data_IF_506059701130
#
_entry.id   IF_506059701130
#
_cell.length_a   1.000
_cell.length_b   1.000
_cell.length_c   1.000
_cell.angle_alpha   90.00
_cell.angle_beta   90.00
_cell.angle_gamma   90.00
#
_symmetry.space_group_name_H-M   'P 1'
#
loop_
_entity.id
_entity.type
_entity.pdbx_description
1 polymer ?
#
# COMPACT_ATOMS: atom_id res chain seq x y z
N UNK A 1 -13.15 -7.09 -2.58
CA UNK A 1 -13.46 -5.71 -2.49
C UNK A 1 -12.26 -4.88 -2.83
N UNK A 2 -12.20 -3.64 -4.23
CA UNK A 2 -11.31 -3.37 -4.56
C UNK A 2 -10.15 -2.41 -3.42
N UNK A 3 -9.06 -2.35 -4.45
CA UNK A 3 -7.83 -1.85 -3.27
C UNK A 3 -7.84 -0.62 -3.65
N UNK A 4 -8.34 0.66 -2.92
CA UNK A 4 -8.11 1.94 -2.98
C UNK A 4 -7.35 2.74 -3.14
N UNK A 5 -7.05 3.73 -3.38
CA UNK A 5 -5.95 5.08 -3.26
C UNK A 5 -7.11 6.37 -3.48
N UNK A 6 -6.32 6.87 -2.01
CA UNK A 6 -7.41 8.47 -2.42
C UNK A 6 -6.09 9.35 -3.33
N UNK A 7 -6.60 10.47 -3.37
CA UNK A 7 -5.99 11.45 -4.92
C UNK A 7 -4.81 11.83 -4.47
N UNK A 8 -4.17 12.37 -2.81
CA UNK A 8 -3.18 12.60 -2.06
C UNK A 8 -2.55 11.57 -2.80
N UNK A 9 -2.25 10.10 -2.11
CA UNK A 9 -2.11 9.46 -2.00
C UNK A 9 -1.31 8.98 -3.07
N UNK A 10 -2.40 9.22 -4.49
CA UNK A 10 -2.22 8.84 -5.67
C UNK A 10 -0.81 10.02 -6.40
N UNK A 11 -0.72 10.94 -5.96
CA UNK A 11 -0.40 12.78 -6.70
C UNK A 11 1.40 12.18 -6.10
N UNK A 12 0.93 11.75 -4.75
CA UNK A 12 2.35 11.62 -3.96
C UNK A 12 3.60 10.09 -4.81
N UNK A 13 2.64 9.23 -4.97
CA UNK A 13 3.18 7.74 -5.51
C UNK A 13 4.02 8.42 -7.40
N UNK A 14 2.75 8.97 -7.77
CA UNK A 14 3.14 9.67 -9.49
C UNK A 14 4.27 10.36 -8.82
N UNK A 15 4.84 11.31 -7.77
CA UNK A 15 5.66 12.37 -7.70
C UNK A 15 6.80 11.45 -7.49
N UNK A 16 6.77 10.61 -6.78
CA UNK A 16 7.56 9.10 -6.50
C UNK A 16 8.68 8.62 -7.54
N UNK A 17 7.47 8.51 -8.77
CA UNK A 17 7.52 7.51 -10.19
C UNK A 17 8.46 8.52 -10.99
N UNK A 18 7.86 9.86 -10.85
CA UNK A 18 8.19 10.76 -11.72
C UNK A 18 10.22 11.27 -11.66
N UNK A 19 9.87 11.20 -10.25
CA UNK A 19 11.73 11.45 -9.41
C UNK A 19 12.37 10.02 -9.88
N UNK A 20 11.82 8.90 -9.50
CA UNK A 20 12.46 7.60 -9.75
C UNK A 20 12.89 7.82 -11.60
N UNK A 21 12.35 7.90 -12.52
CA UNK A 21 12.10 8.16 -14.20
C UNK A 21 11.77 7.14 -14.50
N UNK A 22 11.50 5.65 -13.80
CA UNK A 22 11.18 4.51 -13.97
C UNK A 22 9.62 3.70 -13.07
N UNK A 23 9.31 2.74 -12.90
CA UNK A 23 8.33 1.71 -12.32
C UNK A 23 7.19 2.18 -12.97
N UNK A 24 6.55 0.87 -13.09
CA UNK A 24 5.01 0.88 -13.82
C UNK A 24 4.06 1.00 -12.48
N UNK A 25 4.26 1.13 -11.61
CA UNK A 25 3.51 1.27 -10.30
C UNK A 25 4.17 0.76 -8.78
N UNK A 26 2.96 0.85 -7.97
CA UNK A 26 3.36 0.48 -6.60
C UNK A 26 3.04 -0.61 -6.21
N UNK A 27 3.92 -1.49 -5.28
CA UNK A 27 3.44 -2.70 -4.77
C UNK A 27 2.96 -2.25 -3.28
N UNK A 28 1.49 -2.84 -3.18
CA UNK A 28 1.26 -3.08 -1.54
C UNK A 28 0.66 -4.21 -1.22
N UNK A 29 2.09 -4.30 -0.19
CA UNK A 29 2.10 -6.10 0.21
C UNK A 29 2.01 -6.20 1.50
N UNK A 30 1.99 -6.91 2.51
CA UNK A 30 1.98 -7.47 3.80
C UNK A 30 3.40 -8.45 3.77
N UNK A 31 3.89 -8.00 4.90
CA UNK A 31 5.14 -9.04 5.44
C UNK A 31 4.69 -9.44 7.06
N UNK A 32 5.55 -10.52 7.58
CA UNK A 32 5.62 -10.92 8.62
C UNK A 32 6.58 -10.09 9.52
N UNK A 33 6.29 -9.07 10.50
CA UNK A 33 6.85 -9.03 11.76
C UNK A 33 6.74 -8.67 12.94
N UNK A 34 7.57 -9.09 13.64
CA UNK A 34 7.88 -9.96 15.24
C UNK A 34 7.49 -10.66 15.33
N UNK A 35 6.86 -11.24 16.57
CA UNK A 35 6.64 -12.57 17.17
C UNK A 35 5.03 -13.09 16.54
N UNK A 36 4.13 -12.36 15.84
CA UNK A 36 2.92 -12.57 15.57
C UNK A 36 2.01 -11.60 14.38
N UNK A 37 2.77 -10.56 14.26
CA UNK A 37 2.55 -9.21 12.81
C UNK A 37 2.70 -9.39 11.98
N UNK A 38 1.65 -9.01 10.99
CA UNK A 38 1.73 -8.11 9.56
C UNK A 38 2.41 -6.52 10.13
N UNK A 39 2.59 -6.26 8.71
CA UNK A 39 3.50 -4.95 8.13
C UNK A 39 3.72 -4.84 7.17
N UNK A 40 2.29 -3.67 6.81
CA UNK A 40 2.57 -3.14 5.46
C UNK A 40 4.11 -3.22 5.07
N UNK A 41 3.90 -3.21 3.42
CA UNK A 41 5.14 -3.02 2.57
C UNK A 41 4.73 -2.18 1.17
N UNK A 42 5.43 -1.31 1.19
CA UNK A 42 5.04 -0.36 -0.29
C UNK A 42 6.85 -0.53 -1.07
N UNK A 43 6.56 -0.91 -2.37
CA UNK A 43 7.47 -1.05 -3.50
C UNK A 43 7.39 -0.22 -4.42
N UNK A 44 8.60 -0.01 -5.20
CA UNK A 44 8.42 0.29 -6.43
C UNK A 44 8.14 -0.83 -7.31
N UNK A 45 7.30 -0.77 -8.51
CA UNK A 45 7.16 -1.86 -9.64
C UNK A 45 7.72 -1.67 -10.80
N UNK A 46 9.12 -2.18 -11.22
CA UNK A 46 9.21 -2.49 -12.33
C UNK A 46 9.04 -2.99 -13.51
N UNK A 47 8.48 -4.79 -12.74
CA UNK A 47 7.93 -5.74 -13.61
C UNK A 47 6.76 -6.24 -13.05
N UNK A 48 6.03 -6.82 -13.48
CA UNK A 48 4.73 -7.67 -12.81
C UNK A 48 4.70 -9.18 -12.98
N UNK A 49 4.32 -9.75 -12.27
CA UNK A 49 4.63 -11.00 -12.10
C UNK A 49 3.22 -11.26 -12.37
N UNK A 50 2.81 -12.80 -12.24
CA UNK A 50 1.84 -13.86 -13.15
C UNK A 50 0.41 -13.37 -11.89
N UNK A 51 1.03 -13.45 -11.00
CA UNK A 51 0.25 -13.54 -9.83
C UNK A 51 -0.47 -12.32 -9.04
N UNK A 52 0.54 -11.17 -9.63
CA UNK A 52 0.13 -9.47 -9.57
C UNK A 52 -1.65 -9.25 -9.92
N UNK A 53 -2.03 -8.44 -9.05
CA UNK A 53 -3.40 -8.11 -8.89
C UNK A 53 -3.29 -6.37 -9.67
N UNK A 54 -4.00 -5.86 -10.54
CA UNK A 54 -3.35 -4.57 -10.92
C UNK A 54 -4.98 -3.76 -10.34
N UNK A 55 -5.00 -2.75 -9.58
CA UNK A 55 -5.72 -1.86 -9.29
C UNK A 55 -5.39 -0.40 -9.91
N UNK A 56 -5.88 0.39 -10.99
CA UNK A 56 -5.84 1.42 -11.43
C UNK A 56 -6.93 2.73 -10.85
N UNK A 57 -5.87 3.45 -10.04
CA UNK A 57 -6.67 4.55 -9.48
C UNK A 57 -6.10 5.67 -9.62
N UNK A 58 -7.00 6.96 -10.28
CA UNK A 58 -6.28 8.66 -10.55
C UNK A 58 -4.97 8.62 -11.09
N UNK A 59 -5.02 7.51 -12.42
CA UNK A 59 -3.53 7.44 -12.93
C UNK A 59 -2.28 6.70 -12.29
N UNK A 60 -2.86 6.26 -11.40
CA UNK A 60 -1.53 5.58 -10.95
C UNK A 60 -2.01 3.95 -10.70
N UNK A 61 -0.84 3.01 -10.84
CA UNK A 61 -1.46 1.37 -11.10
C UNK A 61 -0.99 1.12 -9.35
N UNK A 62 -1.33 0.65 -8.75
CA UNK A 62 -1.06 -0.14 -7.63
C UNK A 62 -1.38 -1.86 -7.27
N UNK A 63 -0.40 -2.43 -7.07
CA UNK A 63 -0.24 -4.01 -7.71
C UNK A 63 -0.02 -4.82 -6.26
N UNK A 64 -0.72 -5.20 -6.25
CA UNK A 64 -0.66 -6.91 -4.99
C UNK A 64 -0.75 -7.92 -5.45
N UNK A 65 0.03 -9.01 -4.80
CA UNK A 65 0.16 -10.23 -4.75
C UNK A 65 -0.67 -10.95 -4.68
N UNK A 66 -1.36 -11.78 -4.78
CA UNK A 66 -2.41 -13.31 -4.60
C UNK A 66 -2.15 -13.39 -3.42
N UNK A 67 -1.17 -13.67 -2.65
CA UNK A 67 -0.99 -14.01 -0.93
C UNK A 67 -1.45 -12.26 0.01
N UNK A 68 -0.92 -11.68 -0.35
CA UNK A 68 -0.80 -10.40 0.18
C UNK A 68 -2.72 -9.68 0.37
N UNK A 69 -3.14 -9.88 -1.19
CA UNK A 69 -4.38 -9.64 -1.43
C UNK A 69 -5.61 -10.17 0.05
N UNK A 70 -5.70 -10.85 0.35
CA UNK A 70 -6.46 -12.20 1.42
C UNK A 70 -6.35 -11.11 2.57
N UNK A 71 -5.02 -10.56 2.89
CA UNK A 71 -4.57 -9.39 4.01
C UNK A 71 -5.44 -8.34 3.89
N UNK A 72 -5.31 -7.97 2.54
CA UNK A 72 -5.54 -6.31 2.06
C UNK A 72 -6.88 -6.01 1.71
N UNK A 73 -7.68 -6.88 0.92
CA UNK A 73 -9.05 -6.93 0.30
C UNK A 73 -9.85 -5.81 1.07
N UNK A 74 -10.45 -4.74 0.37
CA UNK A 74 -10.88 -3.49 0.65
C UNK A 74 -9.85 -2.74 1.29
N UNK A 75 -8.83 -2.35 1.77
CA UNK A 75 -7.88 -1.45 2.26
C UNK A 75 -7.57 -0.81 1.04
N UNK A 76 -7.90 0.64 1.99
CA UNK A 76 -7.64 2.24 1.19
C UNK A 76 -6.29 2.74 2.03
N UNK A 77 -5.45 3.29 0.79
CA UNK A 77 -4.49 4.11 0.79
C UNK A 77 -4.52 5.09 0.80
N UNK A 78 -3.95 5.82 1.85
CA UNK A 78 -4.35 7.58 2.09
C UNK A 78 -2.76 7.76 2.17
N UNK A 79 -2.56 9.38 1.74
CA UNK A 79 -0.90 10.34 1.88
C UNK A 79 -1.10 11.66 3.06
N UNK A 80 -0.81 11.05 4.17
CA UNK A 80 -1.03 12.48 5.46
C UNK A 80 0.33 13.08 5.59
N UNK A 81 -0.06 14.24 5.48
CA UNK A 81 0.78 15.44 6.32
C UNK A 81 0.61 15.76 7.06
N UNK A 82 1.43 15.34 8.58
CA UNK A 82 0.84 16.06 9.78
C UNK A 82 1.99 17.04 10.04
N UNK A 83 1.98 18.37 10.09
CA UNK A 83 2.72 19.03 10.72
C UNK A 83 4.34 18.74 10.01
N UNK A 84 5.08 18.37 10.72
CA UNK A 84 6.64 18.01 10.11
C UNK A 84 6.33 15.71 9.74
N UNK A 85 5.52 15.41 10.10
CA UNK A 85 5.11 14.23 9.60
C UNK A 85 4.42 13.71 8.54
N UNK A 86 5.22 13.24 7.57
CA UNK A 86 4.60 12.79 6.11
C UNK A 86 4.61 11.21 5.91
N UNK A 87 3.40 10.83 5.76
CA UNK A 87 3.81 8.98 5.59
C UNK A 87 2.09 8.76 4.95
N UNK A 88 2.59 7.19 4.79
CA UNK A 88 0.62 6.52 4.27
C UNK A 88 0.18 5.85 5.55
N UNK A 89 -0.95 6.37 5.18
CA UNK A 89 -2.10 5.41 6.06
C UNK A 89 -3.08 4.63 5.41
N UNK A 90 -2.88 3.69 6.20
CA UNK A 90 -3.43 2.53 5.50
C UNK A 90 -5.09 2.34 6.56
N UNK A 91 -5.83 2.40 5.56
CA UNK A 91 -7.34 2.24 6.29
C UNK A 91 -7.78 0.54 5.61
N UNK A 92 -7.61 -0.71 6.54
CA UNK A 92 -7.90 -2.07 6.15
C UNK A 92 -8.63 -2.46 7.17
N UNK A 93 -10.26 -2.70 6.80
CA UNK A 93 -11.37 -3.15 7.06
C UNK A 93 -11.05 -4.43 7.96
N UNK A 94 -9.77 -5.42 7.77
CA UNK A 94 -9.68 -6.57 8.14
C UNK A 94 -8.76 -6.65 9.49
N UNK A 95 -8.64 -5.36 9.87
CA UNK A 95 -7.67 -5.05 10.97
C UNK A 95 -8.26 -5.05 12.09
N UNK A 96 -8.16 -5.99 13.38
CA UNK A 96 -8.93 -6.44 14.31
C UNK A 96 -7.88 -5.04 15.40
N UNK A 97 -6.61 -5.29 15.42
CA UNK A 97 -5.94 -4.36 16.33
C UNK A 97 -4.67 -4.10 15.56
N UNK A 98 -4.50 -2.75 15.75
CA UNK A 98 -3.18 -1.91 15.18
C UNK A 98 -2.28 -1.46 16.17
N UNK A 99 -0.54 -2.11 16.32
CA UNK A 99 0.26 -1.27 16.95
C UNK A 99 -0.07 0.00 17.20
N UNK A 100 0.05 0.60 18.26
CA UNK A 100 0.14 1.76 18.37
C UNK A 100 1.40 2.86 17.86
N UNK A 101 1.76 2.20 17.03
CA UNK A 101 2.99 2.64 15.80
C UNK A 101 2.36 2.87 14.69
N UNK A 102 1.54 2.28 14.21
CA UNK A 102 0.51 2.12 13.28
C UNK A 102 1.14 1.39 11.68
N UNK A 103 2.94 0.59 12.16
CA UNK A 103 3.71 -0.35 11.20
C UNK A 103 3.35 -1.10 11.71
N UNK A 104 2.43 -1.83 12.00
CA UNK A 104 2.13 -3.69 12.15
C UNK A 104 0.67 -3.83 12.70
N UNK A 105 -0.14 -4.57 12.34
CA UNK A 105 -1.30 -4.94 12.52
C UNK A 105 -1.72 -6.79 12.66
N UNK A 106 -2.96 -7.00 13.52
CA UNK A 106 -3.17 -8.06 13.08
C UNK A 106 -4.58 -8.01 12.13
N UNK A 107 -4.81 -9.38 11.35
CA UNK A 107 -6.39 -9.85 11.13
C UNK A 107 -7.14 -10.53 11.59
#
# INVERSE_FOLDING_TARGET
>A
MAITLTETAANRVRTFLENRGKGIGLRLGVKTSGCSGLAYVLEFVDVLNEDDQIFEQHGVKVIVDEKSLTYLDGTELDFVKEGLNEGFKYSNPNVKNECGCGESFNV
#
